data_IF_704030426715
#
_entry.id   IF_704030426715
#
_cell.length_a   1.000
_cell.length_b   1.000
_cell.length_c   1.000
_cell.angle_alpha   90.00
_cell.angle_beta   90.00
_cell.angle_gamma   90.00
#
_symmetry.space_group_name_H-M   'P 1'
#
loop_
_entity.id
_entity.type
_entity.pdbx_description
1 polymer ?
#
# COMPACT_ATOMS: atom_id res chain seq x y z
N UNK A 1 14.96 -16.90 -1.89
CA UNK A 1 14.40 -15.62 -2.44
C UNK A 1 14.75 -14.15 -2.00
N UNK A 2 14.71 -14.27 -0.81
CA UNK A 2 14.23 -12.51 0.07
C UNK A 2 15.90 -12.22 -0.46
N UNK A 3 16.96 -12.83 -0.36
CA UNK A 3 18.43 -12.32 -0.15
C UNK A 3 18.07 -12.07 -2.19
N UNK A 4 17.63 -12.33 -3.07
CA UNK A 4 17.99 -12.14 -4.34
C UNK A 4 17.02 -11.03 -4.42
N UNK A 5 15.81 -10.76 -4.37
CA UNK A 5 14.41 -9.59 -4.03
C UNK A 5 15.33 -8.46 -3.43
N UNK A 6 16.55 -8.70 -2.79
CA UNK A 6 16.80 -7.85 -1.89
C UNK A 6 17.91 -6.87 -2.72
N UNK A 7 19.02 -7.96 -3.43
CA UNK A 7 19.84 -7.28 -4.55
C UNK A 7 19.25 -6.92 -5.70
N UNK A 8 18.05 -7.06 -5.97
CA UNK A 8 17.17 -6.45 -7.17
C UNK A 8 17.08 -4.83 -6.78
N UNK A 9 16.03 -5.07 -5.88
CA UNK A 9 16.27 -3.37 -4.72
C UNK A 9 17.17 -2.61 -5.22
N UNK A 10 18.63 -3.02 -4.41
CA UNK A 10 19.87 -2.32 -4.55
C UNK A 10 20.36 -2.08 -5.56
N UNK A 11 20.52 -3.03 -6.55
CA UNK A 11 21.12 -2.63 -8.06
C UNK A 11 20.38 -2.04 -9.00
N UNK A 12 18.82 -1.30 -8.64
CA UNK A 12 18.38 -0.91 -9.21
C UNK A 12 18.02 0.11 -8.73
N UNK A 13 18.68 0.97 -7.49
CA UNK A 13 18.38 2.13 -6.63
C UNK A 13 16.98 2.66 -6.54
N UNK A 14 16.34 1.23 -6.06
CA UNK A 14 15.06 1.44 -5.27
C UNK A 14 15.53 1.83 -4.01
N UNK A 15 14.86 3.25 -3.42
CA UNK A 15 14.82 4.00 -2.30
C UNK A 15 13.63 4.78 -1.53
N UNK A 16 12.72 4.10 -2.08
CA UNK A 16 11.20 3.64 -1.47
C UNK A 16 10.86 3.06 -0.32
N UNK A 17 10.50 3.47 0.89
CA UNK A 17 9.96 2.43 1.65
C UNK A 17 8.82 1.53 1.06
N UNK A 18 7.86 2.32 0.01
CA UNK A 18 6.67 1.49 -0.07
C UNK A 18 7.18 0.90 -1.60
N UNK A 19 8.08 0.55 -1.92
CA UNK A 19 8.84 -0.05 -2.92
C UNK A 19 9.33 -1.66 -2.06
N UNK A 20 10.34 -0.81 -1.22
CA UNK A 20 11.44 -1.65 -0.45
C UNK A 20 10.50 -2.68 0.71
N UNK A 21 9.43 -2.57 1.09
CA UNK A 21 9.00 -3.16 2.37
C UNK A 21 8.17 -3.97 1.34
N UNK A 22 7.40 -3.85 0.57
CA UNK A 22 6.01 -4.87 -0.10
C UNK A 22 6.88 -5.85 -0.80
N UNK A 23 7.91 -5.58 -1.43
CA UNK A 23 8.66 -5.91 -2.63
C UNK A 23 9.35 -7.36 -1.70
N UNK A 24 9.60 -6.52 -0.44
CA UNK A 24 10.98 -7.77 0.61
C UNK A 24 9.71 -9.10 1.26
N UNK A 25 8.82 -8.24 1.49
CA UNK A 25 7.53 -8.65 2.13
C UNK A 25 7.11 -10.46 0.96
N UNK A 26 6.52 -9.64 -0.14
CA UNK A 26 6.07 -10.68 -1.00
C UNK A 26 7.21 -11.48 -1.55
N UNK A 27 8.39 -11.08 -1.59
CA UNK A 27 9.31 -12.16 -1.95
C UNK A 27 9.89 -13.62 -0.32
N UNK A 28 9.72 -12.72 0.49
CA UNK A 28 9.98 -13.58 1.69
C UNK A 28 8.57 -14.72 1.85
N UNK A 29 7.56 -14.30 1.52
CA UNK A 29 6.23 -14.64 1.72
C UNK A 29 6.16 -15.93 0.60
N UNK A 30 6.55 -15.80 -0.58
CA UNK A 30 6.20 -16.49 -1.78
C UNK A 30 6.94 -17.63 -2.09
N UNK A 31 7.85 -18.10 -0.42
CA UNK A 31 8.87 -18.60 -0.34
C UNK A 31 7.84 -19.74 0.79
N UNK A 32 6.84 -19.88 1.49
CA UNK A 32 6.25 -19.97 2.40
C UNK A 32 4.52 -20.37 1.80
N UNK A 33 4.08 -19.83 1.02
CA UNK A 33 2.75 -20.04 0.39
C UNK A 33 3.09 -20.49 -1.24
N UNK A 34 2.48 -21.60 -1.23
CA UNK A 34 2.76 -22.19 -3.06
C UNK A 34 1.96 -21.40 -4.31
N UNK A 35 0.76 -20.82 -3.71
CA UNK A 35 -0.14 -19.81 -4.13
C UNK A 35 0.75 -18.16 -4.69
N UNK A 36 1.30 -18.23 -4.17
CA UNK A 36 2.06 -16.71 -3.75
C UNK A 36 3.54 -16.95 -4.71
N UNK A 37 4.36 -18.31 -4.68
CA UNK A 37 5.29 -18.98 -5.39
C UNK A 37 4.64 -18.92 -6.89
N UNK A 38 3.83 -19.50 -7.16
CA UNK A 38 2.81 -19.61 -8.69
C UNK A 38 2.50 -18.38 -9.13
N UNK A 39 2.14 -17.29 -8.51
CA UNK A 39 1.81 -15.68 -8.63
C UNK A 39 3.28 -14.85 -9.14
N UNK A 40 4.27 -15.11 -7.82
CA UNK A 40 5.21 -14.68 -8.62
C UNK A 40 6.00 -15.09 -9.65
N UNK A 41 6.31 -16.46 -9.83
CA UNK A 41 6.67 -17.12 -10.93
C UNK A 41 6.05 -16.68 -12.16
N UNK A 42 4.42 -16.36 -12.24
CA UNK A 42 3.39 -16.25 -13.37
C UNK A 42 3.97 -14.39 -13.87
N UNK A 43 4.68 -13.49 -12.87
CA UNK A 43 4.62 -12.28 -12.65
C UNK A 43 6.23 -12.43 -13.34
N UNK A 44 6.79 -13.15 -12.98
CA UNK A 44 8.35 -12.69 -13.52
C UNK A 44 8.58 -13.59 -14.83
N UNK A 45 7.61 -14.01 -15.26
CA UNK A 45 7.64 -14.62 -17.11
C UNK A 45 6.90 -13.33 -17.81
N UNK A 46 6.57 -12.44 -17.30
CA UNK A 46 5.09 -11.69 -17.91
C UNK A 46 6.06 -10.82 -19.19
N UNK A 47 5.59 -10.52 -20.80
CA UNK A 47 6.36 -9.49 -21.19
C UNK A 47 5.65 -8.34 -20.52
N UNK A 48 5.96 -7.30 -20.20
CA UNK A 48 5.12 -5.88 -19.47
C UNK A 48 3.76 -5.25 -20.03
N UNK A 49 3.95 -5.44 -21.22
CA UNK A 49 2.84 -4.89 -22.29
C UNK A 49 1.60 -5.81 -22.78
N UNK A 50 2.38 -7.16 -22.23
CA UNK A 50 1.38 -8.27 -22.87
C UNK A 50 -0.23 -8.21 -22.22
N UNK A 51 -1.02 -8.72 -22.71
CA UNK A 51 -2.87 -9.35 -22.46
C UNK A 51 -2.60 -10.19 -21.05
N UNK A 52 -1.77 -11.01 -20.91
CA UNK A 52 -1.99 -11.93 -20.14
C UNK A 52 -1.13 -10.87 -18.83
N UNK A 53 -0.08 -9.84 -19.14
CA UNK A 53 0.39 -9.49 -17.97
C UNK A 53 -0.31 -8.36 -17.32
N UNK A 54 -1.69 -8.05 -18.43
CA UNK A 54 -2.33 -7.20 -17.56
C UNK A 54 -3.27 -7.59 -16.67
N UNK A 55 -3.97 -8.76 -17.29
CA UNK A 55 -4.57 -9.57 -16.02
C UNK A 55 -4.00 -9.93 -15.28
N UNK A 56 -2.88 -11.16 -15.29
CA UNK A 56 -1.99 -10.77 -14.12
C UNK A 56 -2.07 -9.64 -12.54
N UNK A 57 -1.56 -8.50 -13.28
CA UNK A 57 -1.48 -7.33 -12.65
C UNK A 57 -2.81 -6.93 -12.06
N UNK A 58 -4.11 -7.09 -12.98
CA UNK A 58 -5.03 -7.12 -12.12
C UNK A 58 -5.72 -7.69 -11.22
N UNK A 59 -5.42 -9.10 -11.15
CA UNK A 59 -5.32 -10.16 -10.15
C UNK A 59 -4.62 -9.93 -9.43
N UNK A 60 -3.11 -9.58 -8.90
CA UNK A 60 -2.64 -9.31 -7.77
C UNK A 60 -3.52 -7.69 -7.53
N UNK A 61 -3.54 -6.89 -7.50
CA UNK A 61 -4.29 -5.86 -7.39
C UNK A 61 -5.71 -6.20 -6.81
N UNK A 62 -6.49 -6.94 -7.44
CA UNK A 62 -7.65 -7.32 -6.76
C UNK A 62 -7.60 -8.37 -5.56
N UNK A 63 -6.26 -9.03 -5.35
CA UNK A 63 -5.97 -9.90 -4.08
C UNK A 63 -5.30 -8.90 -3.27
N UNK A 64 -4.11 -8.09 -3.15
CA UNK A 64 -3.84 -6.94 -2.10
C UNK A 64 -4.59 -5.17 -2.93
N UNK A 65 -5.28 -5.49 -2.10
CA UNK A 65 -6.07 -3.85 -2.24
C UNK A 65 -5.35 -2.40 -2.44
N UNK A 66 -4.34 -2.59 -1.69
CA UNK A 66 -2.92 -1.32 -1.56
C UNK A 66 -1.68 -1.38 -2.41
N UNK A 67 -1.84 -2.89 -2.94
CA UNK A 67 -0.57 -3.18 -3.65
C UNK A 67 -0.92 -3.00 -4.86
N UNK A 68 0.25 -2.65 -5.74
CA UNK A 68 0.33 -3.03 -7.37
C UNK A 68 1.87 -3.52 -7.61
N UNK A 69 1.80 -4.26 -8.81
CA UNK A 69 3.02 -4.75 -9.43
C UNK A 69 3.98 -3.33 -10.21
N UNK A 70 4.56 -2.83 -10.11
CA UNK A 70 5.42 -1.49 -10.48
C UNK A 70 6.31 -1.93 -11.27
N UNK A 71 7.08 -2.77 -11.72
CA UNK A 71 8.11 -3.21 -12.27
C UNK A 71 8.22 -4.45 -12.28
N UNK A 72 8.99 -5.02 -13.59
CA UNK A 72 9.70 -6.53 -12.97
C UNK A 72 11.12 -6.04 -13.44
N UNK A 73 11.86 -6.44 -12.28
CA UNK A 73 13.34 -6.22 -12.54
C UNK A 73 14.33 -7.38 -12.17
N UNK A 74 14.92 -8.21 -13.52
CA UNK A 74 15.82 -9.21 -13.15
C UNK A 74 14.78 -10.50 -12.97
N UNK A 75 13.43 -10.67 -12.91
CA UNK A 75 12.53 -11.33 -12.53
C UNK A 75 12.06 -11.43 -11.52
N UNK A 76 12.29 -10.21 -10.62
CA UNK A 76 11.75 -10.07 -9.61
C UNK A 76 10.76 -8.84 -9.18
N UNK A 77 9.43 -9.28 -9.00
CA UNK A 77 8.32 -8.29 -9.38
C UNK A 77 8.34 -7.00 -8.09
N UNK A 78 8.87 -6.07 -8.53
CA UNK A 78 8.85 -4.95 -7.76
C UNK A 78 7.28 -4.23 -7.33
N UNK A 79 6.91 -4.60 -6.16
CA UNK A 79 5.81 -4.29 -5.07
C UNK A 79 5.79 -2.62 -4.96
N UNK A 80 4.92 -2.12 -5.12
CA UNK A 80 4.35 -0.47 -4.73
C UNK A 80 3.01 -0.76 -4.21
N UNK A 81 3.16 -0.49 -3.15
CA UNK A 81 1.86 0.11 -1.78
C UNK A 81 1.67 1.41 -1.96
N UNK A 82 0.18 1.69 -2.79
CA UNK A 82 -0.27 3.03 -2.77
C UNK A 82 -0.61 2.84 -1.28
N UNK A 83 -0.52 4.12 -0.74
CA UNK A 83 -1.09 4.52 0.83
C UNK A 83 -2.22 5.14 0.61
N UNK A 84 -2.81 5.65 -0.56
CA UNK A 84 -3.99 6.06 -0.44
C UNK A 84 -4.97 5.65 -2.02
N UNK A 85 -5.97 5.18 -1.23
CA UNK A 85 -6.74 4.52 -2.62
C UNK A 85 -7.95 5.04 -2.52
N UNK A 86 -8.88 5.38 -3.63
CA UNK A 86 -9.70 6.11 -3.79
C UNK A 86 -10.90 5.54 -4.89
N UNK A 87 -11.85 4.59 -4.40
CA UNK A 87 -12.89 3.77 -4.80
C UNK A 87 -14.10 4.58 -5.22
N UNK A 88 -14.37 4.20 -6.04
CA UNK A 88 -15.89 4.70 -6.65
C UNK A 88 -17.11 3.77 -6.39
N UNK A 89 -17.61 3.70 -5.18
CA UNK A 89 -18.25 2.41 -4.83
C UNK A 89 -20.03 2.26 -5.26
N UNK A 90 -20.64 1.89 -6.34
CA UNK A 90 -21.76 1.49 -6.74
C UNK A 90 -22.53 0.16 -5.37
N UNK A 91 -23.77 0.81 -4.55
CA UNK A 91 -24.20 0.04 -4.34
C UNK A 91 -25.76 -0.13 -5.29
N UNK A 92 -26.40 -1.17 -5.89
CA UNK A 92 -27.59 -2.00 -6.56
C UNK A 92 -28.64 -0.84 -5.58
N UNK A 93 -28.66 0.11 -4.44
CA UNK A 93 -29.62 0.38 -3.70
C UNK A 93 -29.28 1.69 -4.03
N UNK A 94 -28.68 2.57 -4.13
CA UNK A 94 -28.91 4.20 -4.81
C UNK A 94 -27.82 5.01 -3.88
N UNK A 95 -27.00 4.08 -2.64
CA UNK A 95 -26.16 5.18 -2.35
C UNK A 95 -25.14 5.04 -3.28
N UNK A 96 -24.32 5.85 -4.21
CA UNK A 96 -23.40 6.37 -4.68
C UNK A 96 -22.49 6.58 -3.84
N UNK A 97 -21.36 5.91 -3.39
CA UNK A 97 -20.00 6.68 -2.53
C UNK A 97 -19.09 6.75 -2.94
N UNK A 98 -18.15 7.23 -2.19
CA UNK A 98 -16.38 7.41 -2.77
C UNK A 98 -15.74 6.96 -1.35
N UNK A 99 -15.54 6.07 -1.25
CA UNK A 99 -14.60 5.13 -0.06
C UNK A 99 -13.16 6.09 -0.57
N UNK A 100 -12.29 6.51 0.39
CA UNK A 100 -11.43 7.02 0.16
C UNK A 100 -10.78 6.11 2.18
N UNK A 101 -9.64 5.42 1.01
CA UNK A 101 -8.74 4.58 2.08
C UNK A 101 -7.45 5.13 2.50
N UNK A 102 -6.61 5.13 3.87
CA UNK A 102 -5.13 5.83 3.80
C UNK A 102 -4.51 4.82 4.52
N UNK A 103 -3.59 4.32 4.24
CA UNK A 103 -2.86 3.11 5.22
C UNK A 103 -1.20 3.42 5.60
N UNK A 104 -0.91 4.82 5.71
CA UNK A 104 0.36 5.45 5.81
C UNK A 104 -0.01 6.73 6.56
N UNK A 105 0.45 6.90 7.95
CA UNK A 105 0.36 7.97 8.99
C UNK A 105 1.21 9.11 8.24
N UNK A 106 2.35 9.07 7.52
CA UNK A 106 3.34 10.05 6.99
C UNK A 106 2.31 10.43 6.00
N UNK A 107 1.27 10.43 5.37
CA UNK A 107 0.08 10.70 4.22
C UNK A 107 -0.08 12.37 4.71
N UNK A 108 0.38 13.44 4.25
CA UNK A 108 -0.73 14.59 4.20
C UNK A 108 -1.47 14.90 4.08
N UNK A 109 -2.11 15.56 4.32
CA UNK A 109 -3.84 16.17 3.76
C UNK A 109 -3.69 16.61 2.39
N UNK A 110 -3.13 17.20 1.93
CA UNK A 110 -2.66 17.66 0.73
C UNK A 110 -3.02 16.90 -0.94
N UNK A 111 -2.11 15.35 -0.23
CA UNK A 111 -1.84 14.38 -1.23
C UNK A 111 -3.67 13.48 -0.99
N UNK A 112 -3.60 13.22 0.33
CA UNK A 112 -5.32 13.10 0.18
C UNK A 112 -6.19 13.51 -0.33
N UNK A 113 -6.21 14.93 -0.67
CA UNK A 113 -6.98 16.28 -1.17
C UNK A 113 -6.63 16.25 -2.44
N UNK A 114 -5.55 15.99 -3.02
CA UNK A 114 -5.39 15.65 -4.79
C UNK A 114 -5.88 14.89 -5.33
N UNK A 115 -5.63 13.56 -4.65
CA UNK A 115 -5.91 12.09 -5.02
C UNK A 115 -7.20 11.82 -4.83
N UNK A 116 -8.16 12.69 -4.14
CA UNK A 116 -9.70 12.67 -4.17
C UNK A 116 -9.93 13.72 -5.44
N UNK A 117 -9.44 14.79 -5.16
CA UNK A 117 -9.92 15.65 -6.58
C UNK A 117 -9.44 14.81 -8.09
N UNK A 118 -8.43 14.11 -8.38
CA UNK A 118 -7.58 13.24 -9.48
C UNK A 118 -8.99 12.43 -9.76
N UNK A 119 -9.57 11.75 -8.87
CA UNK A 119 -10.33 10.46 -8.69
C UNK A 119 -11.36 10.64 -9.36
N UNK A 120 -11.98 11.76 -8.61
CA UNK A 120 -14.17 12.76 -8.87
C UNK A 120 -13.40 13.02 -10.35
N UNK A 121 -12.10 13.60 -11.41
CA UNK A 121 -12.41 14.07 -12.40
C UNK A 121 -12.35 12.56 -13.57
N UNK A 122 -11.56 11.23 -12.63
CA UNK A 122 -11.42 10.04 -13.81
C UNK A 122 -12.86 9.85 -13.41
N UNK A 123 -13.63 9.70 -12.51
CA UNK A 123 -14.87 9.41 -12.32
C UNK A 123 -16.13 9.85 -12.84
N UNK A 124 -15.24 11.53 -13.52
CA UNK A 124 -16.56 12.21 -14.35
C UNK A 124 -17.51 12.85 -13.12
N UNK A 125 -17.61 12.72 -11.92
CA UNK A 125 -17.85 12.91 -10.99
C UNK A 125 -17.26 14.87 -10.63
N UNK A 126 -18.23 15.75 -10.26
CA UNK A 126 -18.29 17.27 -9.75
C UNK A 126 -18.05 17.50 -8.41
N UNK A 127 -17.10 17.95 -7.70
CA UNK A 127 -17.04 18.46 -6.46
C UNK A 127 -17.58 19.67 -6.30
N UNK A 128 -18.44 20.34 -5.12
CA UNK A 128 -19.06 21.43 -4.87
C UNK A 128 -19.49 21.28 -3.49
N UNK A 129 -20.03 22.29 -3.04
CA UNK A 129 -20.29 22.51 -1.37
C UNK A 129 -21.95 22.25 -1.57
N UNK A 130 -23.14 20.98 -1.21
CA UNK A 130 -24.11 20.87 -0.81
C UNK A 130 -24.54 21.17 0.96
N UNK A 131 -25.55 21.33 0.77
CA UNK A 131 -26.56 21.44 2.56
C UNK A 131 -26.75 19.94 2.22
N UNK A 132 -26.90 19.20 1.62
CA UNK A 132 -27.34 17.49 1.77
C UNK A 132 -25.82 16.76 1.06
N UNK A 133 -25.68 15.81 1.84
CA UNK A 133 -24.32 14.70 1.34
C UNK A 133 -24.35 14.55 3.10
N UNK A 134 -22.95 13.70 2.74
CA UNK A 134 -22.22 13.49 4.11
C UNK A 134 -20.87 12.79 4.00
N UNK A 135 -20.09 13.03 5.09
CA UNK A 135 -18.96 12.01 5.19
C UNK A 135 -18.89 11.12 6.51
N UNK A 136 -18.94 10.00 6.53
CA UNK A 136 -18.89 9.10 7.44
C UNK A 136 -17.40 8.44 7.84
N UNK A 137 -16.59 7.86 8.10
CA UNK A 137 -15.51 6.96 8.80
C UNK A 137 -15.43 6.43 9.58
N UNK A 138 -14.72 4.99 9.56
CA UNK A 138 -14.23 3.91 10.37
C UNK A 138 -12.61 4.09 10.25
N UNK A 139 -11.74 3.69 11.77
CA UNK A 139 -10.87 3.37 11.91
C UNK A 139 -10.28 2.38 12.20
N UNK A 140 -9.99 1.60 12.15
CA UNK A 140 -9.47 0.27 11.40
C UNK A 140 -7.60 0.00 12.18
N UNK A 141 -7.45 -1.12 12.80
CA UNK A 141 -6.02 -1.79 12.28
C UNK A 141 -5.29 -1.38 11.00
N UNK A 142 -4.39 -0.12 11.06
CA UNK A 142 -3.68 -0.09 9.38
C UNK A 142 -4.30 0.62 8.52
N UNK A 143 -5.58 0.96 8.95
CA UNK A 143 -6.61 1.73 7.43
C UNK A 143 -7.12 3.11 8.50
N UNK A 144 -7.37 4.08 7.97
CA UNK A 144 -8.27 4.91 8.18
C UNK A 144 -9.11 5.10 7.17
N UNK A 145 -10.67 4.69 7.24
CA UNK A 145 -11.18 4.66 6.22
C UNK A 145 -12.13 5.86 6.09
N UNK A 146 -12.67 6.54 4.82
CA UNK A 146 -13.05 7.86 5.04
C UNK A 146 -14.65 7.44 3.70
N UNK A 147 -15.81 7.23 3.83
CA UNK A 147 -16.65 7.48 2.65
C UNK A 147 -17.34 8.29 2.78
N UNK A 148 -17.56 9.31 1.56
CA UNK A 148 -18.01 10.26 1.18
C UNK A 148 -19.02 10.12 0.32
N UNK A 149 -20.39 10.75 0.40
CA UNK A 149 -21.41 10.28 -0.28
C UNK A 149 -21.89 11.83 -0.96
N UNK A 150 -22.24 11.99 -1.95
CA UNK A 150 -22.95 12.95 -3.15
C UNK A 150 -23.98 13.78 -2.06
N UNK A 151 -24.41 14.78 -1.86
CA UNK A 151 -25.05 16.15 -1.98
C UNK A 151 -26.29 16.04 -3.01
N UNK A 152 -27.35 16.07 -3.00
CA UNK A 152 -28.42 16.12 -3.99
C UNK A 152 -28.35 17.86 -4.24
N UNK A 153 -28.63 18.34 -5.20
CA UNK A 153 -28.32 19.80 -5.66
C UNK A 153 -29.87 20.08 -5.32
N UNK A 154 -30.47 21.16 -4.81
CA UNK A 154 -31.77 21.91 -4.65
C UNK A 154 -31.76 22.13 -5.88
N UNK A 155 -32.91 22.05 -6.71
CA UNK A 155 -33.05 22.23 -7.79
C UNK A 155 -33.42 23.85 -8.42
N UNK A 156 -32.59 24.31 -9.69
CA UNK A 156 -32.59 25.44 -9.31
C UNK A 156 -33.74 26.20 -10.63
N UNK A 157 -34.49 27.12 -11.02
CA UNK A 157 -35.43 27.91 -11.48
C UNK A 157 -35.65 26.79 -12.71
N UNK A 158 -35.02 26.68 -13.39
CA UNK A 158 -34.60 26.05 -14.93
C UNK A 158 -34.98 24.50 -14.30
N UNK A 159 -34.08 23.73 -13.71
CA UNK A 159 -34.55 22.32 -13.48
C UNK A 159 -35.93 22.28 -12.85
N UNK A 160 -36.81 23.25 -12.60
CA UNK A 160 -38.36 23.07 -11.79
C UNK A 160 -38.61 23.17 -13.49
N UNK A 161 -38.54 24.07 -14.04
CA UNK A 161 -39.23 24.19 -15.49
C UNK A 161 -38.90 23.43 -16.49
N UNK A 162 -37.92 22.53 -15.78
CA UNK A 162 -37.47 21.25 -16.98
C UNK A 162 -38.26 20.04 -16.65
N UNK A 163 -38.44 19.97 -15.30
CA UNK A 163 -39.26 18.94 -14.64
C UNK A 163 -41.00 18.91 -14.63
N UNK A 164 -41.06 20.29 -14.81
CA UNK A 164 -42.78 20.90 -15.30
C UNK A 164 -42.93 20.28 -17.03
N UNK A 165 -41.81 20.26 -17.81
CA UNK A 165 -41.22 19.97 -19.76
C UNK A 165 -41.02 18.57 -19.46
N UNK A 166 -41.27 17.73 -18.19
CA UNK A 166 -41.09 16.23 -18.27
C UNK A 166 -39.67 16.01 -19.59
N UNK A 167 -38.91 16.47 -19.10
CA UNK A 167 -37.46 16.89 -19.95
C UNK A 167 -36.68 16.88 -18.27
N UNK A 168 -36.74 15.57 -17.88
CA UNK A 168 -35.27 15.26 -16.27
C UNK A 168 -34.50 14.84 -17.08
N UNK A 169 -33.03 16.04 -17.04
CA UNK A 169 -31.66 15.76 -16.93
C UNK A 169 -31.61 14.61 -15.38
N UNK A 170 -30.48 13.97 -15.77
CA UNK A 170 -30.27 13.41 -14.44
C UNK A 170 -29.95 14.15 -13.23
N UNK A 171 -30.20 14.18 -11.95
CA UNK A 171 -30.08 15.13 -10.76
C UNK A 171 -28.67 15.30 -10.61
N UNK A 172 -27.87 16.89 -11.00
CA UNK A 172 -26.17 16.89 -10.43
C UNK A 172 -26.14 16.68 -8.94
N UNK A 173 -25.23 15.39 -9.06
CA UNK A 173 -25.02 15.61 -7.44
C UNK A 173 -23.55 15.70 -7.63
N UNK A 174 -23.07 16.51 -6.64
CA UNK A 174 -21.68 16.86 -6.05
C UNK A 174 -21.32 16.64 -5.00
N UNK A 175 -20.09 15.77 -5.07
CA UNK A 175 -19.19 15.29 -3.97
C UNK A 175 -18.58 16.41 -3.36
N UNK A 176 -18.70 16.48 -1.54
CA UNK A 176 -17.88 17.77 -0.80
C UNK A 176 -16.53 17.96 -1.30
N UNK A 177 -16.37 19.21 -1.34
CA UNK A 177 -14.84 19.45 -2.10
C UNK A 177 -13.90 18.74 -1.10
N UNK A 178 -12.40 19.02 -2.31
CA UNK A 178 -11.42 17.95 -2.20
C UNK A 178 -10.86 18.33 -0.64
N UNK A 179 -10.13 19.76 -0.38
CA UNK A 179 -10.00 20.24 0.52
C UNK A 179 -10.57 19.82 1.95
N UNK A 180 -11.91 19.67 2.23
CA UNK A 180 -12.52 19.22 3.20
C UNK A 180 -12.49 17.87 3.80
N UNK A 181 -12.57 17.07 2.64
CA UNK A 181 -11.71 15.84 2.53
C UNK A 181 -10.27 15.02 3.33
N UNK A 182 -9.73 16.60 2.71
CA UNK A 182 -8.16 16.28 2.88
C UNK A 182 -8.30 16.91 4.61
N UNK A 183 -9.12 17.72 4.84
CA UNK A 183 -9.30 18.25 6.79
C UNK A 183 -9.91 17.24 7.21
N UNK A 184 -10.82 16.48 6.81
CA UNK A 184 -11.47 15.07 7.20
C UNK A 184 -10.04 14.47 7.86
N UNK A 185 -9.93 13.74 6.95
CA UNK A 185 -8.40 13.02 7.11
C UNK A 185 -7.37 13.61 8.24
N UNK A 186 -6.75 15.06 8.33
CA UNK A 186 -5.62 15.48 8.59
C UNK A 186 -6.43 15.58 10.35
N UNK A 187 -7.87 15.43 10.83
CA UNK A 187 -8.25 15.48 12.01
C UNK A 187 -8.41 13.53 12.53
N UNK A 188 -8.44 13.28 11.92
CA UNK A 188 -8.67 11.60 12.06
C UNK A 188 -7.23 10.69 12.43
N UNK A 189 -6.26 11.76 11.66
CA UNK A 189 -4.76 11.35 11.40
C UNK A 189 -4.23 11.66 12.57
N UNK A 190 -4.63 12.60 13.34
CA UNK A 190 -4.13 13.65 14.48
C UNK A 190 -2.47 13.91 14.21
N UNK A 191 -2.32 14.60 15.56
CA UNK A 191 -0.56 15.74 15.43
C UNK A 191 0.39 14.79 16.67
N UNK A 192 1.33 15.23 16.54
CA UNK A 192 2.60 14.60 17.45
C UNK A 192 3.01 15.85 18.31
N UNK A 193 2.53 17.53 17.83
CA UNK A 193 2.29 18.45 18.54
C UNK A 193 2.07 18.71 19.75
N UNK A 194 2.58 18.73 20.69
CA UNK A 194 2.24 18.84 22.00
C UNK A 194 1.03 20.10 22.46
N UNK A 195 0.37 19.15 22.97
CA UNK A 195 -1.43 19.98 23.27
C UNK A 195 -2.43 19.80 22.20
N UNK A 196 -2.07 19.24 21.50
CA UNK A 196 -3.28 18.79 20.24
C UNK A 196 -3.50 17.18 20.05
N UNK A 197 -4.89 17.28 19.82
CA UNK A 197 -5.45 16.07 19.45
C UNK A 197 -4.44 14.76 18.59
N UNK A 198 -4.31 13.59 18.99
CA UNK A 198 -3.37 12.68 18.66
C UNK A 198 -3.62 12.23 17.66
N UNK A 199 -5.30 12.33 17.58
CA UNK A 199 -6.02 11.53 16.54
C UNK A 199 -5.89 10.04 16.98
N UNK A 200 -6.51 9.57 15.92
CA UNK A 200 -6.58 7.60 16.18
C UNK A 200 -5.81 7.14 15.29
N UNK A 201 -5.16 7.83 13.86
CA UNK A 201 -4.85 7.31 12.64
C UNK A 201 -3.15 6.99 13.60
N UNK A 202 -2.48 8.12 14.13
CA UNK A 202 -1.26 7.74 14.88
C UNK A 202 -0.80 5.49 15.64
N UNK A 203 -2.11 5.57 16.59
CA UNK A 203 -2.62 4.91 17.27
C UNK A 203 -2.82 3.53 16.31
N UNK A 204 -3.51 3.41 14.96
CA UNK A 204 -3.93 2.21 14.08
C UNK A 204 -2.98 2.21 12.82
N UNK A 205 -2.37 3.14 12.45
CA UNK A 205 -2.09 3.39 11.27
C UNK A 205 0.30 3.33 11.48
N UNK A 206 0.41 2.19 10.68
CA UNK A 206 1.67 1.90 11.08
C UNK A 206 3.02 3.42 11.10
N UNK A 207 3.35 3.35 12.19
CA UNK A 207 4.82 4.24 12.28
C UNK A 207 5.03 5.04 11.31
N UNK A 208 5.44 6.19 10.81
CA UNK A 208 5.84 6.96 9.53
C UNK A 208 7.03 6.52 9.72
N UNK A 209 7.92 6.23 8.68
CA UNK A 209 9.26 6.05 8.11
C UNK A 209 9.70 7.48 8.13
N UNK A 210 9.31 8.71 9.21
CA UNK A 210 9.44 9.86 9.27
C UNK A 210 10.72 10.59 8.71
N UNK A 211 11.88 9.42 8.85
CA UNK A 211 13.36 9.96 8.07
C UNK A 211 12.94 8.58 7.14
N UNK A 212 13.00 8.98 5.48
CA UNK A 212 12.99 7.81 5.07
C UNK A 212 14.06 7.13 5.02
N UNK A 213 14.23 5.82 5.44
CA UNK A 213 15.70 5.05 5.95
C UNK A 213 16.23 4.91 4.13
N UNK A 214 17.40 5.53 4.01
CA UNK A 214 18.13 5.01 2.88
C UNK A 214 18.29 3.61 3.01
N UNK A 215 17.67 3.62 1.37
CA UNK A 215 17.50 2.12 1.17
C UNK A 215 18.68 0.88 1.63
N UNK A 216 20.25 1.76 1.28
CA UNK A 216 21.12 0.68 1.66
C UNK A 216 21.08 0.54 3.42
N UNK A 217 20.25 0.63 4.18
CA UNK A 217 20.09 0.19 5.21
C UNK A 217 19.02 -0.35 5.74
N UNK A 218 17.94 0.14 4.82
CA UNK A 218 16.43 -0.41 5.21
C UNK A 218 16.21 -1.78 4.42
N UNK A 219 16.79 -2.17 3.16
CA UNK A 219 17.05 -3.00 2.61
C UNK A 219 17.49 -4.70 3.30
N UNK A 220 19.12 -4.31 4.04
CA UNK A 220 19.17 -5.31 4.90
C UNK A 220 18.92 -5.55 5.85
N UNK A 221 18.26 -4.70 6.70
CA UNK A 221 17.43 -4.64 8.37
C UNK A 221 16.16 -5.67 7.94
N UNK A 222 15.66 -5.09 6.77
CA UNK A 222 14.44 -6.08 6.40
C UNK A 222 14.88 -7.56 6.01
N UNK A 223 15.98 -7.61 5.46
CA UNK A 223 16.53 -8.85 4.90
C UNK A 223 16.90 -9.63 6.58
N UNK A 224 17.44 -8.94 7.03
CA UNK A 224 18.05 -9.68 8.63
C UNK A 224 16.87 -9.86 9.59
N UNK A 225 15.62 -9.45 9.47
CA UNK A 225 14.34 -9.52 10.13
C UNK A 225 14.01 -10.96 9.73
N UNK A 226 14.18 -11.16 8.24
CA UNK A 226 13.47 -12.60 8.20
C UNK A 226 14.40 -13.79 8.36
N UNK A 227 15.50 -13.14 7.53
CA UNK A 227 16.47 -14.23 8.38
C UNK A 227 16.77 -14.65 9.68
N UNK A 228 16.61 -14.03 10.25
CA UNK A 228 16.14 -14.04 12.18
C UNK A 228 14.66 -14.83 12.27
N UNK A 229 14.12 -15.50 11.41
CA UNK A 229 12.55 -16.14 11.78
C UNK A 229 11.82 -15.47 12.00
N UNK A 230 11.66 -13.96 11.76
CA UNK A 230 10.77 -13.23 12.47
C UNK A 230 10.40 -12.81 13.81
N UNK A 231 12.22 -12.98 14.67
CA UNK A 231 12.13 -13.06 16.14
C UNK A 231 13.21 -12.01 16.26
N UNK A 232 12.70 -11.10 16.72
CA UNK A 232 13.67 -10.06 17.47
C UNK A 232 13.48 -9.90 18.96
N UNK A 233 14.03 -9.80 20.08
CA UNK A 233 15.63 -9.97 19.48
C UNK A 233 15.85 -11.37 19.40
N UNK A 234 17.05 -11.67 18.74
CA UNK A 234 18.12 -12.92 18.05
C UNK A 234 19.57 -12.84 19.06
N UNK A 235 19.45 -13.73 19.81
CA UNK A 235 20.92 -13.81 20.25
C UNK A 235 22.39 -13.52 19.25
N UNK A 236 23.55 -13.63 20.10
CA UNK A 236 24.64 -12.53 19.43
C UNK A 236 25.27 -13.14 18.06
N UNK A 237 25.19 -15.12 18.24
CA UNK A 237 25.36 -16.31 17.50
C UNK A 237 24.66 -16.11 16.33
N UNK A 238 23.32 -15.91 16.06
CA UNK A 238 22.36 -15.53 15.07
C UNK A 238 22.80 -14.97 14.67
N UNK A 239 22.79 -13.76 15.19
CA UNK A 239 22.83 -12.14 14.66
C UNK A 239 24.43 -12.13 13.99
N UNK A 240 25.15 -12.75 14.16
CA UNK A 240 26.64 -13.10 13.96
C UNK A 240 26.60 -13.70 12.13
N UNK A 241 26.21 -14.96 12.31
CA UNK A 241 25.62 -15.59 11.32
C UNK A 241 25.14 -15.04 10.01
N UNK A 242 23.73 -14.30 10.58
CA UNK A 242 22.95 -13.40 9.26
C UNK A 242 23.95 -12.46 8.76
N UNK A 243 24.66 -11.48 9.78
CA UNK A 243 25.24 -10.31 9.12
C UNK A 243 26.85 -10.87 8.18
N UNK A 244 27.18 -11.86 8.52
CA UNK A 244 28.22 -12.90 7.28
C UNK A 244 27.33 -13.69 6.20
N UNK A 245 26.49 -13.92 6.41
CA UNK A 245 25.40 -14.38 4.78
C UNK A 245 25.03 -12.65 4.71
N UNK A 246 24.93 -11.80 5.09
CA UNK A 246 24.60 -10.62 4.48
C UNK A 246 25.67 -9.45 4.04
N UNK A 247 26.32 -10.12 4.53
CA UNK A 247 27.96 -9.55 3.99
C UNK A 247 28.39 -10.02 2.57
N UNK A 248 28.44 -11.40 2.69
CA UNK A 248 28.73 -12.58 1.34
C UNK A 248 27.89 -12.52 0.66
N UNK A 249 26.47 -12.12 0.78
CA UNK A 249 25.33 -12.58 -0.28
C UNK A 249 24.32 -11.36 -0.55
N UNK A 250 24.54 -10.05 -0.22
CA UNK A 250 23.57 -8.30 0.10
C UNK A 250 24.90 -7.66 -0.54
N UNK A 251 25.39 -7.39 0.67
CA UNK A 251 26.48 -6.40 0.73
C UNK A 251 27.63 -6.00 -0.13
N UNK A 252 28.37 -7.20 -0.22
CA UNK A 252 29.61 -7.23 -1.14
C UNK A 252 29.14 -7.39 -2.67
N UNK A 253 27.76 -8.21 -2.73
CA UNK A 253 27.60 -8.05 -4.26
C UNK A 253 27.29 -6.99 -5.27
N UNK A 254 26.33 -6.23 -4.51
CA UNK A 254 25.79 -5.12 -4.87
C UNK A 254 26.99 -3.95 -4.33
N UNK A 255 28.25 -4.08 -4.14
CA UNK A 255 29.22 -3.22 -4.11
C UNK A 255 29.16 -2.20 -2.64
N UNK A 256 28.27 -2.49 -1.55
CA UNK A 256 28.39 -1.89 -0.61
C UNK A 256 29.55 -2.29 0.23
N UNK A 257 29.61 -1.50 1.34
CA UNK A 257 30.29 -1.78 2.54
C UNK A 257 29.92 -2.97 3.56
N UNK A 258 30.81 -3.64 3.76
CA UNK A 258 30.37 -4.91 4.81
C UNK A 258 30.38 -4.49 6.25
N UNK A 259 29.72 -5.19 6.76
CA UNK A 259 29.80 -4.94 8.59
C UNK A 259 30.62 -5.77 9.43
N UNK A 260 31.72 -4.80 9.90
CA UNK A 260 32.67 -5.00 10.80
C UNK A 260 31.73 -6.01 12.24
N UNK A 261 32.04 -7.46 12.34
CA UNK A 261 31.62 -8.15 13.81
C UNK A 261 31.40 -7.49 14.83
N UNK A 262 30.52 -6.86 15.36
CA UNK A 262 30.36 -6.23 17.02
C UNK A 262 30.91 -4.74 16.36
N UNK A 263 30.97 -4.25 15.68
CA UNK A 263 30.86 -2.86 15.38
C UNK A 263 30.04 -1.94 15.48
N UNK A 264 29.67 -0.67 15.15
CA UNK A 264 28.65 0.41 15.38
C UNK A 264 27.58 0.15 14.19
N UNK A 265 27.94 -0.34 12.98
CA UNK A 265 27.08 -1.02 12.12
C UNK A 265 26.38 -2.00 11.90
N UNK A 266 27.10 -3.26 12.97
CA UNK A 266 26.04 -4.27 13.14
C UNK A 266 25.11 -4.02 14.52
N UNK A 267 25.43 -2.93 15.15
CA UNK A 267 25.03 -2.65 15.99
C UNK A 267 23.59 -1.80 15.81
N UNK A 268 23.61 -0.98 14.77
CA UNK A 268 23.12 -0.11 14.16
C UNK A 268 22.12 -0.88 12.73
N UNK A 269 22.71 -1.96 12.36
CA UNK A 269 21.66 -3.06 11.47
C UNK A 269 20.59 -3.64 12.34
N UNK A 270 21.02 -4.59 13.62
CA UNK A 270 19.69 -4.87 14.40
C UNK A 270 19.14 -3.56 14.46
N UNK A 271 19.24 -2.64 15.20
CA UNK A 271 18.60 -1.67 15.99
C UNK A 271 17.74 -1.27 14.91
N UNK A 272 17.89 -1.15 13.52
CA UNK A 272 16.83 -0.72 12.27
C UNK A 272 15.81 -2.21 12.29
N UNK A 273 16.81 -3.15 12.37
CA UNK A 273 15.31 -4.18 11.56
C UNK A 273 14.56 -4.72 13.23
N UNK A 274 14.96 -4.46 14.27
CA UNK A 274 13.71 -4.22 14.78
C UNK A 274 13.03 -3.37 15.19
N UNK A 275 13.68 -1.65 14.59
CA UNK A 275 12.45 -0.62 14.28
C UNK A 275 11.66 -1.08 13.67
N UNK A 276 12.12 -1.78 12.43
CA UNK A 276 10.97 -2.16 11.24
C UNK A 276 10.37 -2.99 11.34
N UNK A 277 10.32 -4.42 12.18
CA UNK A 277 9.88 -5.25 12.52
C UNK A 277 8.68 -5.23 12.63
N UNK A 278 7.73 -4.16 13.51
CA UNK A 278 6.45 -4.25 13.51
C UNK A 278 5.49 -3.98 12.17
N UNK A 279 6.15 -2.68 10.90
CA UNK A 279 5.75 -2.93 9.93
C UNK A 279 5.88 -3.77 9.00
N UNK A 280 6.63 -4.68 8.67
CA UNK A 280 7.59 -6.01 8.23
C UNK A 280 5.98 -6.82 8.39
N UNK A 281 6.16 -7.12 9.87
CA UNK A 281 4.74 -8.38 10.07
C UNK A 281 3.37 -7.70 10.07
N UNK A 282 3.02 -6.48 9.67
CA UNK A 282 1.90 -5.91 9.83
C UNK A 282 1.24 -6.11 7.97
N UNK A 283 2.72 -5.10 7.46
CA UNK A 283 2.48 -5.72 5.67
C UNK A 283 2.39 -7.24 5.18
N UNK A 284 3.18 -8.25 6.09
CA UNK A 284 2.71 -9.71 5.71
C UNK A 284 1.37 -10.40 6.53
N UNK A 285 0.85 -9.70 7.47
CA UNK A 285 0.16 -9.99 8.08
C UNK A 285 -1.46 -9.64 6.71
N UNK A 286 -1.33 -8.39 6.41
CA UNK A 286 -2.36 -7.84 5.70
C UNK A 286 -2.05 -8.90 4.12
N UNK A 287 -1.00 -9.06 3.96
CA UNK A 287 -0.86 -9.54 2.68
C UNK A 287 -1.54 -11.50 2.83
N UNK A 288 -1.35 -11.90 4.32
CA UNK A 288 -2.05 -13.37 4.65
C UNK A 288 -3.36 -13.43 4.78
N UNK A 289 -3.73 -12.08 5.05
CA UNK A 289 -5.60 -12.35 5.68
C UNK A 289 -6.06 -12.34 3.98
N UNK A 290 -6.03 -11.37 3.09
CA UNK A 290 -6.40 -11.37 2.05
C UNK A 290 -6.05 -12.57 1.39
N UNK A 291 -5.24 -13.63 1.44
CA UNK A 291 -4.93 -14.59 0.86
C UNK A 291 -6.16 -15.65 1.48
N UNK A 292 -6.26 -15.71 3.22
CA UNK A 292 -7.32 -16.77 3.54
C UNK A 292 -8.81 -16.31 3.05
N UNK A 293 -8.98 -15.19 2.56
CA UNK A 293 -10.52 -14.52 2.23
C UNK A 293 -10.58 -15.32 0.93
N UNK A 294 -9.62 -15.40 0.14
CA UNK A 294 -10.14 -15.93 -1.24
C UNK A 294 -9.71 -17.15 -1.60
N UNK A 295 -10.56 -17.93 -2.22
CA UNK A 295 -10.84 -19.41 -2.66
C UNK A 295 -9.98 -19.43 -3.97
N UNK A 296 -8.90 -19.58 -3.86
CA UNK A 296 -8.69 -19.92 -5.05
C UNK A 296 -8.76 -20.88 -5.39
N UNK A 297 -9.35 -21.38 -6.91
CA UNK A 297 -9.11 -22.53 -7.60
C UNK A 297 -8.06 -22.96 -8.46
N UNK A 298 -7.76 -24.06 -8.35
CA UNK A 298 -6.38 -24.72 -8.71
C UNK A 298 -6.17 -24.00 -9.91
N UNK A 299 -5.12 -23.45 -10.20
CA UNK A 299 -4.95 -23.30 -11.59
C UNK A 299 -4.80 -21.68 -12.21
N UNK A 300 -5.51 -21.15 -10.98
CA UNK A 300 -5.90 -20.14 -11.07
C UNK A 300 -5.08 -18.58 -11.73
N UNK A 301 -3.41 -19.25 -11.25
CA UNK A 301 -2.49 -18.56 -12.00
C UNK A 301 -2.17 -18.74 -12.94
N UNK A 302 -2.20 -20.21 -13.79
CA UNK A 302 -1.75 -21.22 -14.18
C UNK A 302 -1.42 -21.07 -15.74
N UNK A 303 -0.77 -21.14 -16.97
CA UNK A 303 -0.65 -20.42 -18.28
C UNK A 303 -1.53 -21.65 -19.11
N UNK A 304 -2.56 -22.17 -18.46
CA UNK A 304 -3.11 -23.44 -19.32
C UNK A 304 -4.40 -23.25 -19.10
N UNK A 305 -5.20 -22.29 -18.07
CA UNK A 305 -6.75 -22.04 -18.19
C UNK A 305 -7.12 -20.47 -19.17
N UNK A 306 -5.75 -19.84 -19.75
CA UNK A 306 -6.31 -18.48 -21.02
C UNK A 306 -6.03 -19.09 -22.10
N UNK A 307 -6.42 -20.47 -22.81
CA UNK A 307 -6.84 -19.93 -23.91
C UNK A 307 -7.84 -20.62 -24.37
#
# INVERSE_FOLDING_TARGET
MVVWTAQALLDNDYDSPQHIIPTIVFGAISVDDVRLEELSEALATIEGGSERGRLLRLRFRTLFKYADVWALVDGVPIIQQDPIQVVYEHSDEEDQCIAVDVTDVSVRRMEVSARYKESLAAFGLDEGFSEEGGVSWQVSPGVIHVMVHPGLVAPDGDAIERLARNNPQPERRFFPPAGLIGEVYAILRGSNAKGKFRGFGRDVLPSSLTNKPEARTLVPACVAWYLAGRKIPADYETKTNITELLNRHLLASCGLEVLSKGGSDFNQLWRDARKHADVLNRTEQGMFERLRQVEFMSGYFSASENQ
#
